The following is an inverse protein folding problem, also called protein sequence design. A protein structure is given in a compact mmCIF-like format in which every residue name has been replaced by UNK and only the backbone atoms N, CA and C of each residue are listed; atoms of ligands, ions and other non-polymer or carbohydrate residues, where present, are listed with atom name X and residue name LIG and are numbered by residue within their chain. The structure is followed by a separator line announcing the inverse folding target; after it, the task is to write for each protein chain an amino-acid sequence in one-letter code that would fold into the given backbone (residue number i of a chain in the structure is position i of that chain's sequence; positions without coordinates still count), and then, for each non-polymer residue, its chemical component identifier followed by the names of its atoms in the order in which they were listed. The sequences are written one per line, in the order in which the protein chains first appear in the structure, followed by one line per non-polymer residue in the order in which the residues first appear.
data_IF_464711565274
#
_entry.id   IF_464711565274
#
_cell.length_a   1.000
_cell.length_b   1.000
_cell.length_c   1.000
_cell.angle_alpha   90.00
_cell.angle_beta   90.00
_cell.angle_gamma   90.00
#
_symmetry.space_group_name_H-M   'P 1'
#
loop_
_entity.id
_entity.type
_entity.pdbx_description
1 polymer ?
#
# COMPACT_ATOMS: atom_id res chain seq x y z
N UNK A 1 -18.12 -33.16 -0.11
CA UNK A 1 -17.47 -32.10 -1.15
C UNK A 1 -16.66 -31.41 -0.45
N UNK A 2 -15.13 -31.79 -0.20
CA UNK A 2 -13.99 -30.36 0.09
C UNK A 2 -14.37 -29.55 -1.04
N UNK A 3 -14.44 -27.92 0.04
CA UNK A 3 -14.43 -26.91 -1.00
C UNK A 3 -13.13 -26.79 -1.70
N UNK A 4 -12.66 -26.48 -2.81
CA UNK A 4 -11.43 -26.04 -3.39
C UNK A 4 -11.02 -25.57 -2.47
N UNK A 5 -9.70 -25.52 -2.14
CA UNK A 5 -8.87 -24.32 -1.37
C UNK A 5 -9.21 -23.12 -2.43
N UNK A 6 -9.62 -22.02 -1.72
CA UNK A 6 -9.52 -20.57 -2.30
C UNK A 6 -7.95 -20.10 -2.23
N UNK A 7 -7.72 -19.66 -3.08
CA UNK A 7 -6.28 -18.65 -3.25
C UNK A 7 -6.28 -17.16 -3.36
N UNK A 8 -6.18 -16.42 -2.78
CA UNK A 8 -5.80 -15.12 -3.65
C UNK A 8 -4.20 -14.89 -3.85
N UNK A 9 -4.20 -13.84 -4.81
CA UNK A 9 -2.82 -13.71 -5.38
C UNK A 9 -2.43 -12.21 -4.58
N UNK A 10 -1.00 -12.23 -3.51
CA UNK A 10 -0.42 -11.47 -3.32
C UNK A 10 0.28 -10.72 -3.94
N UNK A 11 0.86 -9.42 -4.36
CA UNK A 11 2.02 -8.49 -4.48
C UNK A 11 2.53 -8.42 -3.76
N UNK A 12 4.24 -8.85 -3.41
CA UNK A 12 5.40 -8.48 -2.32
C UNK A 12 5.96 -7.19 -2.95
N UNK A 13 6.56 -6.67 -2.20
CA UNK A 13 6.89 -5.40 -1.46
C UNK A 13 8.26 -4.85 -2.65
N UNK A 14 8.51 -6.31 -3.32
CA UNK A 14 9.75 -6.14 -4.22
C UNK A 14 9.12 -6.17 -5.77
N UNK A 15 9.96 -4.57 -6.43
CA UNK A 15 9.97 -4.55 -7.88
C UNK A 15 11.05 -4.45 -8.57
N UNK A 16 10.97 -4.89 -10.03
CA UNK A 16 12.68 -4.52 -10.36
C UNK A 16 12.34 -4.19 -11.98
N UNK A 17 13.27 -3.37 -12.36
CA UNK A 17 13.57 -2.82 -14.01
C UNK A 17 13.90 -3.68 -14.61
N UNK A 18 14.69 -4.76 -14.05
CA UNK A 18 15.73 -5.68 -14.65
C UNK A 18 16.68 -5.98 -14.66
N UNK A 19 17.09 -4.21 -13.90
CA UNK A 19 18.39 -3.95 -13.98
C UNK A 19 19.01 -4.03 -12.15
N UNK A 20 17.78 -3.45 -11.35
CA UNK A 20 18.19 -3.17 -9.83
C UNK A 20 16.97 -3.88 -9.18
N UNK A 21 16.89 -4.33 -7.84
CA UNK A 21 15.55 -4.57 -7.01
C UNK A 21 15.24 -3.56 -6.21
N UNK A 22 14.06 -3.33 -6.14
CA UNK A 22 13.44 -2.19 -5.35
C UNK A 22 12.71 -2.77 -4.44
N UNK A 23 12.13 -1.69 -3.68
CA UNK A 23 11.19 -1.98 -2.81
C UNK A 23 9.95 -1.09 -2.31
N UNK A 24 8.81 -1.28 -2.53
CA UNK A 24 7.54 -0.92 -1.96
C UNK A 24 7.82 -0.46 -0.67
N UNK A 25 6.75 0.32 -0.24
CA UNK A 25 6.60 0.85 1.68
C UNK A 25 4.96 0.26 1.43
N UNK A 26 4.95 -0.54 2.32
CA UNK A 26 3.78 -0.86 2.52
C UNK A 26 3.41 -0.70 4.67
N UNK A 27 2.58 -0.20 4.46
CA UNK A 27 2.28 -0.10 6.34
C UNK A 27 0.75 0.20 6.66
N UNK A 28 0.63 -0.63 7.57
CA UNK A 28 -0.80 -0.79 8.02
C UNK A 28 -0.68 0.38 9.10
N UNK A 29 -2.24 0.74 9.72
CA UNK A 29 -2.35 1.61 10.57
C UNK A 29 -3.26 1.49 11.46
N UNK A 30 -3.29 0.40 12.93
CA UNK A 30 -4.62 0.34 13.49
C UNK A 30 -5.36 1.10 13.82
N UNK A 31 -6.70 0.68 13.62
CA UNK A 31 -7.49 1.52 13.94
C UNK A 31 -7.60 2.30 15.40
N UNK A 32 -7.01 3.82 15.68
CA UNK A 32 -6.68 4.61 16.89
C UNK A 32 -7.72 6.03 16.80
N UNK A 33 -8.99 5.56 15.45
CA UNK A 33 -9.87 6.63 15.26
C UNK A 33 -10.71 6.93 16.30
N UNK A 34 -10.23 7.54 17.25
CA UNK A 34 -11.18 8.25 18.39
C UNK A 34 -11.60 9.42 17.66
N UNK A 35 -12.80 9.31 17.19
CA UNK A 35 -13.65 10.94 16.90
C UNK A 35 -13.02 11.59 15.45
N UNK A 36 -12.45 10.80 14.84
CA UNK A 36 -12.03 11.73 13.13
C UNK A 36 -10.61 12.72 13.25
N UNK A 37 -10.44 13.07 14.17
CA UNK A 37 -9.23 13.36 14.64
C UNK A 37 -7.96 13.09 14.40
N UNK A 38 -7.59 11.95 14.23
CA UNK A 38 -6.92 10.84 14.07
C UNK A 38 -6.35 11.11 12.65
N UNK A 39 -7.83 10.48 11.60
CA UNK A 39 -7.84 10.64 9.84
C UNK A 39 -6.80 11.69 9.88
N UNK A 40 -7.45 12.86 10.03
CA UNK A 40 -6.89 14.09 9.53
C UNK A 40 -5.00 14.27 9.90
N UNK A 41 -4.83 13.77 10.86
CA UNK A 41 -3.29 13.90 11.84
C UNK A 41 -2.53 13.01 10.91
N UNK A 42 -3.04 11.72 10.13
CA UNK A 42 -2.56 10.58 9.20
C UNK A 42 -2.12 11.55 8.11
N UNK A 43 -3.53 12.00 7.77
CA UNK A 43 -3.24 12.27 5.91
C UNK A 43 -2.22 14.00 6.03
N UNK A 44 -2.10 14.53 7.30
CA UNK A 44 -1.41 15.40 7.44
C UNK A 44 0.18 15.16 7.37
N UNK A 45 0.20 13.99 8.22
CA UNK A 45 1.71 13.59 7.70
C UNK A 45 1.98 12.88 7.18
N UNK A 46 1.13 11.85 6.22
CA UNK A 46 1.77 11.45 5.21
C UNK A 46 1.89 11.99 4.05
N UNK A 47 0.77 13.15 3.80
CA UNK A 47 0.74 14.17 2.84
C UNK A 47 2.53 15.12 2.79
N UNK A 48 2.70 15.50 3.66
CA UNK A 48 3.91 16.46 4.21
C UNK A 48 5.52 15.29 3.99
N UNK A 49 5.43 13.70 4.46
CA UNK A 49 6.24 13.00 4.45
C UNK A 49 6.45 12.69 2.91
N UNK A 50 5.58 12.52 2.01
CA UNK A 50 5.75 12.40 0.65
C UNK A 50 6.14 13.11 0.02
N UNK A 51 5.31 14.90 -0.43
CA UNK A 51 5.84 15.99 -0.44
C UNK A 51 7.49 15.95 -0.27
N UNK A 52 8.03 15.80 0.89
CA UNK A 52 9.69 15.78 0.83
C UNK A 52 10.27 14.91 0.27
N UNK A 53 9.94 13.87 0.18
CA UNK A 53 10.80 12.73 -0.38
C UNK A 53 9.90 12.75 -2.00
N UNK A 54 9.04 12.82 -2.71
CA UNK A 54 8.99 12.95 -3.69
C UNK A 54 8.36 11.36 -3.98
N UNK A 55 7.62 10.89 -3.00
CA UNK A 55 6.53 10.02 -2.92
C UNK A 55 5.28 9.80 -3.85
N UNK A 56 4.71 9.18 -4.38
CA UNK A 56 3.78 8.60 -4.68
C UNK A 56 2.90 7.62 -3.92
N UNK A 57 1.65 7.56 -2.97
CA UNK A 57 1.00 6.73 -2.54
C UNK A 57 -0.56 6.55 -2.33
N UNK A 58 -1.40 5.63 -1.63
CA UNK A 58 -2.60 5.87 -1.65
C UNK A 58 -2.91 5.77 -0.11
N UNK A 59 -3.41 6.09 0.46
CA UNK A 59 -3.80 6.20 1.70
C UNK A 59 -5.65 5.74 1.74
N UNK A 60 -5.77 4.65 2.08
CA UNK A 60 -7.36 4.34 2.38
C UNK A 60 -7.91 3.76 3.56
N UNK A 61 -8.59 3.88 3.85
CA UNK A 61 -9.21 3.36 5.09
C UNK A 61 -10.39 2.24 4.65
N UNK A 62 -10.33 0.82 5.96
CA UNK A 62 -10.78 -0.31 5.57
C UNK A 62 -11.59 -0.08 7.49
N UNK A 63 -12.72 -1.06 7.64
CA UNK A 63 -12.87 -0.79 9.19
C UNK A 63 -12.12 -1.44 10.23
N UNK A 64 -10.45 -1.46 9.80
CA UNK A 64 -9.27 -2.21 10.30
C UNK A 64 -8.68 -1.67 10.58
N UNK A 65 -8.51 -0.19 10.18
CA UNK A 65 -7.39 0.80 10.19
C UNK A 65 -7.16 1.79 8.86
N UNK A 66 -6.00 2.10 8.57
CA UNK A 66 -5.36 3.01 7.84
C UNK A 66 -4.42 1.81 7.10
N UNK A 67 -4.28 1.89 5.58
CA UNK A 67 -3.64 1.47 4.76
C UNK A 67 -3.07 2.37 3.87
N UNK A 68 -1.82 2.14 4.28
CA UNK A 68 -0.92 3.11 3.41
C UNK A 68 0.42 2.53 2.15
N UNK A 69 0.07 2.40 1.16
CA UNK A 69 0.89 2.06 -0.17
C UNK A 69 1.66 3.06 -0.59
N UNK A 70 2.72 3.00 0.04
CA UNK A 70 3.70 3.97 -1.42
C UNK A 70 3.99 3.15 -2.59
N UNK A 71 3.79 3.78 -3.64
CA UNK A 71 3.73 3.50 -5.02
C UNK A 71 4.95 3.94 -5.82
N UNK A 72 6.00 4.79 -5.34
CA UNK A 72 7.66 5.16 -5.65
C UNK A 72 8.21 3.51 -5.12
N UNK A 73 8.95 2.83 -5.98
CA UNK A 73 9.97 1.91 -5.69
C UNK A 73 11.52 2.51 -5.06
N UNK A 74 11.77 1.88 -3.88
CA UNK A 74 12.89 2.71 -3.05
C UNK A 74 14.14 1.54 -3.34
N UNK A 75 14.95 1.92 -2.86
CA UNK A 75 16.56 1.14 -2.83
C UNK A 75 16.17 0.47 -1.27
N UNK A 76 16.91 -0.72 -1.00
CA UNK A 76 16.60 -1.24 0.24
C UNK A 76 17.06 -0.70 1.28
N UNK A 77 17.87 0.40 1.47
CA UNK A 77 18.51 1.30 2.33
C UNK A 77 17.34 2.38 2.75
N UNK A 78 17.36 3.22 1.51
CA UNK A 78 16.05 4.15 1.84
C UNK A 78 14.58 3.53 2.31
N UNK A 79 14.69 2.60 1.78
CA UNK A 79 13.01 1.48 2.33
C UNK A 79 12.99 1.36 3.74
N UNK A 80 14.21 0.99 4.35
CA UNK A 80 14.44 0.64 6.16
C UNK A 80 14.59 1.95 6.60
N UNK A 81 15.25 2.55 6.14
CA UNK A 81 15.06 4.32 7.16
C UNK A 81 13.51 4.81 6.78
N UNK A 82 12.66 4.64 5.88
CA UNK A 82 11.20 5.47 5.30
C UNK A 82 10.39 4.30 6.20
N UNK A 83 10.93 3.60 6.75
CA UNK A 83 9.87 1.99 7.25
C UNK A 83 10.00 2.22 8.96
N UNK A 84 11.08 2.46 9.55
CA UNK A 84 11.65 3.50 10.79
C UNK A 84 10.73 4.58 10.42
N UNK A 85 10.86 5.38 10.38
CA UNK A 85 10.31 6.95 10.64
C UNK A 85 8.49 6.73 10.79
N UNK A 86 7.74 5.31 9.81
CA UNK A 86 6.91 5.53 9.85
C UNK A 86 6.69 4.56 11.23
N UNK A 87 7.26 3.96 11.85
CA UNK A 87 6.97 2.98 12.95
C UNK A 87 7.19 3.72 14.13
N UNK A 88 8.35 4.57 14.07
CA UNK A 88 8.38 6.25 15.81
C UNK A 88 7.03 7.01 15.43
N UNK A 89 6.47 7.00 14.38
CA UNK A 89 5.12 7.81 14.00
C UNK A 89 4.25 7.16 14.80
N UNK A 90 3.45 6.15 14.18
CA UNK A 90 2.42 5.73 14.43
C UNK A 90 2.60 4.36 15.40
N UNK A 91 3.10 3.94 15.71
CA UNK A 91 3.34 2.45 16.95
C UNK A 91 2.40 1.85 16.29
N UNK A 92 1.77 1.28 15.13
CA UNK A 92 0.80 0.97 14.37
C UNK A 92 1.25 -0.36 13.95
N UNK A 93 0.42 -1.41 13.69
CA UNK A 93 0.97 -3.07 13.08
C UNK A 93 1.30 -2.50 11.37
N UNK A 94 2.32 -3.73 11.27
CA UNK A 94 3.26 -3.91 10.11
C UNK A 94 2.66 -4.79 9.60
N UNK A 95 2.08 -4.76 8.41
CA UNK A 95 1.95 -5.87 7.28
C UNK A 95 3.22 -6.47 6.16
N UNK A 96 3.68 -5.71 6.06
CA UNK A 96 4.02 -4.71 4.57
C UNK A 96 4.67 -5.71 3.86
N UNK A 97 5.02 -7.07 4.08
CA UNK A 97 6.10 -7.85 2.65
C UNK A 97 4.87 -8.07 1.33
N UNK A 98 3.70 -8.25 1.82
CA UNK A 98 2.36 -8.85 0.34
C UNK A 98 1.08 -7.75 0.80
N UNK A 99 0.61 -7.75 -0.61
CA UNK A 99 -0.57 -7.19 -0.36
C UNK A 99 -1.41 -7.30 -1.28
N UNK A 100 -2.71 -7.76 -1.10
CA UNK A 100 -3.65 -8.56 -0.93
C UNK A 100 -4.13 -8.27 -2.59
N UNK A 101 -4.03 -8.88 -3.93
CA UNK A 101 -4.56 -7.66 -5.20
C UNK A 101 -6.14 -7.92 -5.40
N UNK A 102 -6.67 -8.61 -4.62
CA UNK A 102 -8.51 -8.91 -4.67
C UNK A 102 -8.61 -7.88 -3.36
N UNK A 103 -10.26 -7.70 -3.63
CA UNK A 103 -10.46 -7.04 -2.35
C UNK A 103 -11.03 -8.32 -1.12
N UNK A 104 -11.37 -8.67 0.06
CA UNK A 104 -11.79 -9.84 0.78
C UNK A 104 -13.24 -9.49 0.44
N UNK A 105 -14.04 -10.43 0.66
CA UNK A 105 -15.38 -10.43 0.77
C UNK A 105 -16.20 -9.54 1.82
N UNK A 106 -16.81 -8.94 1.13
CA UNK A 106 -17.44 -7.30 2.01
C UNK A 106 -16.85 -6.56 2.19
N UNK A 107 -15.51 -6.47 1.66
CA UNK A 107 -14.63 -5.66 2.47
C UNK A 107 -14.89 -3.92 1.90
N UNK A 108 -15.17 -3.08 2.50
CA UNK A 108 -15.26 -1.60 1.83
C UNK A 108 -13.96 -0.82 2.35
N UNK A 109 -13.27 -0.56 1.74
CA UNK A 109 -12.49 0.66 1.08
C UNK A 109 -13.04 2.04 0.63
N UNK A 110 -12.31 3.20 1.60
CA UNK A 110 -12.20 4.22 1.70
C UNK A 110 -11.33 5.45 1.26
N UNK A 111 -10.91 5.73 0.13
CA UNK A 111 -10.04 6.32 0.03
C UNK A 111 -10.03 7.94 1.17
N UNK A 112 -8.97 8.07 1.76
CA UNK A 112 -9.07 9.17 2.45
C UNK A 112 -7.48 10.35 1.91
N UNK A 113 -6.79 9.82 1.27
CA UNK A 113 -6.08 10.86 0.20
C UNK A 113 -4.82 9.99 -0.46
N UNK A 114 -4.54 10.17 -1.81
CA UNK A 114 -3.31 9.89 -2.59
C UNK A 114 -2.67 10.96 -3.13
N UNK A 115 -1.43 10.29 -3.58
CA UNK A 115 -0.42 11.71 -4.32
C UNK A 115 -0.09 10.81 -5.62
N UNK A 116 -0.48 11.43 -6.81
CA UNK A 116 -0.05 10.99 -8.41
C UNK A 116 1.29 11.91 -8.49
N UNK A 117 2.11 12.17 -7.89
CA UNK A 117 3.46 12.77 -8.57
C UNK A 117 4.71 12.03 -9.13
N UNK A 118 4.72 10.92 -8.38
CA UNK A 118 5.96 9.78 -8.81
C UNK A 118 5.14 8.43 -8.64
N UNK A 119 4.42 8.82 -9.26
CA UNK A 119 3.80 6.53 -9.23
C UNK A 119 4.58 5.71 -10.40
N UNK A 120 4.77 4.35 -9.47
CA UNK A 120 6.25 3.64 -10.34
C UNK A 120 6.15 2.81 -10.20
N UNK A 121 4.69 1.64 -9.92
CA UNK A 121 4.87 0.22 -10.02
C UNK A 121 3.06 0.46 -10.52
N UNK A 122 3.11 0.14 -12.26
CA UNK A 122 1.82 0.00 -13.08
C UNK A 122 0.94 -1.43 -12.65
N UNK A 123 1.15 -2.59 -11.72
CA UNK A 123 0.11 -3.67 -11.33
C UNK A 123 -0.98 -2.78 -10.27
N UNK A 124 0.22 -2.13 -8.90
CA UNK A 124 -0.81 -1.56 -7.99
C UNK A 124 -1.59 -0.14 -8.87
N UNK A 125 -0.99 0.93 -8.95
CA UNK A 125 -1.67 1.77 -9.79
C UNK A 125 -2.85 1.13 -10.67
N UNK A 126 -3.08 0.78 -11.19
CA UNK A 126 -4.44 -0.01 -11.99
C UNK A 126 -5.47 -0.37 -11.28
N UNK A 127 -4.68 -1.33 -10.08
CA UNK A 127 -5.87 -1.93 -9.35
C UNK A 127 -6.14 -0.50 -8.32
N UNK A 128 -5.81 0.06 -7.66
CA UNK A 128 -6.41 1.30 -7.32
C UNK A 128 -6.90 2.77 -8.16
N UNK A 129 -6.35 2.82 -9.05
CA UNK A 129 -7.28 3.74 -9.98
C UNK A 129 -8.82 3.44 -10.39
N UNK A 130 -8.43 1.75 -9.99
CA UNK A 130 -10.04 1.20 -10.22
C UNK A 130 -10.96 1.22 -9.38
N UNK A 131 -10.01 1.15 -8.19
CA UNK A 131 -11.02 0.45 -6.87
C UNK A 131 -11.49 1.95 -6.31
N UNK A 132 -10.95 3.36 -6.15
CA UNK A 132 -10.78 4.91 -6.14
C UNK A 132 -11.15 5.98 -6.47
N UNK A 133 -11.61 5.16 -7.87
CA UNK A 133 -11.89 6.00 -9.27
C UNK A 133 -10.80 7.33 -9.21
N UNK A 134 -9.47 6.88 -9.50
CA UNK A 134 -8.26 8.24 -9.38
C UNK A 134 -7.65 7.59 -10.85
N UNK A 135 -6.50 8.67 -10.54
CA UNK A 135 -5.71 8.45 -12.20
C UNK A 135 -4.38 8.50 -11.74
N UNK A 136 -3.82 7.85 -11.86
CA UNK A 136 -2.24 7.95 -11.79
C UNK A 136 -1.53 8.70 -12.78
N UNK A 137 -0.31 9.31 -13.44
CA UNK A 137 0.14 9.81 -14.12
C UNK A 137 1.53 9.51 -14.32
N UNK A 138 2.02 8.96 -15.47
CA UNK A 138 3.94 8.79 -15.39
C UNK A 138 4.32 7.28 -15.24
N UNK A 139 3.07 6.35 -15.16
CA UNK A 139 3.61 5.22 -14.05
C UNK A 139 4.74 4.35 -15.13
N UNK A 140 5.52 3.98 -14.34
CA UNK A 140 6.89 3.40 -14.68
C UNK A 140 6.21 1.75 -14.37
N UNK A 141 6.59 1.01 -15.76
CA UNK A 141 6.30 -0.84 -15.97
C UNK A 141 7.52 -0.80 -15.18
N UNK A 142 7.67 -1.77 -13.93
CA UNK A 142 8.37 -2.88 -13.37
C UNK A 142 7.83 -3.98 -12.53
N UNK A 143 8.65 -5.14 -13.16
CA UNK A 143 8.28 -6.58 -12.96
C UNK A 143 7.96 -6.34 -11.25
N UNK A 144 7.22 -6.97 -11.09
CA UNK A 144 6.37 -7.73 -9.66
C UNK A 144 6.47 -9.10 -9.18
N UNK A 145 7.32 -9.50 -8.03
CA UNK A 145 6.84 -10.58 -7.51
C UNK A 145 5.30 -10.94 -6.77
N UNK A 146 4.67 -11.92 -7.70
CA UNK A 146 3.34 -12.43 -6.84
C UNK A 146 3.67 -13.99 -6.30
N UNK A 147 2.70 -14.27 -5.41
CA UNK A 147 2.57 -15.09 -4.30
C UNK A 147 1.16 -15.46 -3.87
N UNK A 148 1.09 -16.97 -4.25
CA UNK A 148 -0.57 -17.07 -3.92
C UNK A 148 -0.70 -18.40 -3.03
N UNK A 149 -1.72 -17.33 -1.96
CA UNK A 149 -1.96 -17.15 -0.53
C UNK A 149 -3.14 -18.02 -0.34
N UNK A 150 -3.14 -19.70 0.21
CA UNK A 150 -4.49 -20.64 0.67
C UNK A 150 -5.00 -19.61 1.16
N UNK A 151 -6.31 -18.85 0.63
CA UNK A 151 -7.40 -18.13 1.48
C UNK A 151 -8.01 -19.39 2.43
N UNK A 152 -8.12 -19.00 3.36
CA UNK A 152 -9.15 -20.57 4.06
C UNK A 152 -10.81 -19.72 4.37
N UNK A 153 -10.80 -18.31 4.10
CA UNK A 153 -12.24 -17.50 3.91
C UNK A 153 -11.78 -16.72 2.87
N UNK A 154 -12.65 -17.21 1.54
CA UNK A 154 -13.18 -15.69 0.53
C UNK A 154 -14.66 -15.26 1.79
#
# INVERSE_FOLDING_TARGET
MASKPSFFIGLHNIVTDKKEWKQLLFYDIDNLDIGGWYSNTIKKFVSKFSNRRKLSYVLYKTKHGFHLIYLTPLAPGKWGEYFELHKKKFNGYYSGHTIRMSRKKKEVQYLISHSDTYPAVYPLCTIYEKRFNINFKNIIKMAAVYENYPSRNL
#
